data_IF_918465224813
#
_entry.id   IF_918465224813
#
_cell.length_a   1.000
_cell.length_b   1.000
_cell.length_c   1.000
_cell.angle_alpha   90.00
_cell.angle_beta   90.00
_cell.angle_gamma   90.00
#
_symmetry.space_group_name_H-M   'P 1'
#
loop_
_entity.id
_entity.type
_entity.pdbx_description
1 polymer ?
#
# COMPACT_ATOMS: atom_id res chain seq x y z
N UNK A 1 -5.60 -14.82 6.96
CA UNK A 1 -5.87 -13.40 6.15
C UNK A 1 -4.57 -13.07 5.30
N UNK A 2 -3.48 -13.14 5.30
CA UNK A 2 -2.64 -12.89 4.22
C UNK A 2 -2.83 -13.21 2.74
N UNK A 3 -3.37 -14.74 2.36
CA UNK A 3 -3.34 -15.41 1.40
C UNK A 3 -4.49 -14.67 1.13
N UNK A 4 -6.01 -13.95 1.92
CA UNK A 4 -6.77 -13.37 1.75
C UNK A 4 -6.29 -11.93 0.86
N UNK A 5 -5.57 -10.85 1.22
CA UNK A 5 -5.19 -9.90 0.86
C UNK A 5 -4.35 -10.31 -0.47
N UNK A 6 -3.74 -10.79 -0.58
CA UNK A 6 -2.77 -11.38 -1.84
C UNK A 6 -3.38 -11.86 -2.60
N UNK A 7 -5.06 -12.39 -2.63
CA UNK A 7 -5.25 -12.97 -4.14
C UNK A 7 -6.44 -11.89 -4.17
N UNK A 8 -7.17 -11.14 -3.10
CA UNK A 8 -7.34 -9.69 -4.04
C UNK A 8 -6.65 -8.75 -4.46
N UNK A 9 -5.38 -9.13 -3.91
CA UNK A 9 -4.19 -8.04 -4.99
C UNK A 9 -3.99 -8.82 -6.50
N UNK A 10 -4.16 -9.94 -6.66
CA UNK A 10 -4.41 -10.45 -7.86
C UNK A 10 -2.95 -10.60 -8.86
N UNK A 11 -2.15 -10.49 -8.38
CA UNK A 11 -0.68 -10.98 -8.42
C UNK A 11 -0.36 -11.28 -10.30
N UNK A 12 0.30 -10.69 -11.01
CA UNK A 12 0.81 -11.20 -12.00
C UNK A 12 1.89 -10.59 -11.81
N UNK A 13 2.58 -12.14 -12.98
CA UNK A 13 4.43 -12.23 -13.49
C UNK A 13 4.44 -11.01 -13.91
N UNK A 14 5.51 -10.24 -13.55
CA UNK A 14 6.44 -8.97 -13.86
C UNK A 14 5.74 -7.90 -13.83
N UNK A 15 4.64 -7.79 -12.65
CA UNK A 15 3.66 -6.73 -11.92
C UNK A 15 5.09 -5.68 -11.81
N UNK A 16 4.90 -4.69 -11.44
CA UNK A 16 6.16 -3.93 -10.12
C UNK A 16 5.10 -3.54 -9.24
N UNK A 17 5.71 -3.62 -8.15
CA UNK A 17 5.14 -3.87 -6.70
C UNK A 17 6.00 -2.92 -5.95
N UNK A 18 5.30 -2.17 -5.65
CA UNK A 18 5.77 -1.15 -4.16
C UNK A 18 5.05 -1.55 -2.74
N UNK A 19 5.92 -2.54 -1.81
CA UNK A 19 5.04 -2.46 -0.44
C UNK A 19 5.63 -1.56 0.33
N UNK A 20 4.73 -0.78 0.90
CA UNK A 20 5.10 0.50 1.75
C UNK A 20 4.73 -0.47 3.25
N UNK A 21 6.05 -0.23 4.33
CA UNK A 21 5.87 -0.55 5.70
C UNK A 21 6.33 -2.13 5.54
N UNK A 22 7.03 -2.69 5.15
CA UNK A 22 6.61 -4.51 5.30
C UNK A 22 6.94 -4.93 6.65
N UNK A 23 7.51 -4.27 7.44
CA UNK A 23 7.56 -4.79 8.85
C UNK A 23 8.27 -5.97 8.15
N UNK A 24 8.40 -6.67 9.64
CA UNK A 24 8.50 -8.21 9.49
C UNK A 24 8.23 -8.78 8.19
N UNK A 25 7.97 -8.69 7.09
CA UNK A 25 7.46 -9.23 5.75
C UNK A 25 6.26 -10.18 5.74
N UNK A 26 5.60 -9.70 6.26
CA UNK A 26 4.42 -11.01 6.63
C UNK A 26 3.45 -11.47 4.79
N UNK A 27 3.46 -10.11 4.33
CA UNK A 27 3.01 -9.48 2.92
C UNK A 27 4.03 -9.83 2.39
N UNK A 28 5.15 -9.53 2.37
CA UNK A 28 6.34 -9.62 1.26
C UNK A 28 7.05 -10.84 1.07
N UNK A 29 6.84 -12.17 2.05
CA UNK A 29 7.24 -13.78 1.54
C UNK A 29 5.90 -13.67 -0.02
N UNK A 30 4.93 -14.09 0.49
CA UNK A 30 3.81 -14.33 -0.81
C UNK A 30 4.26 -13.70 -2.18
N UNK A 31 4.52 -11.70 -2.20
CA UNK A 31 4.79 -11.08 -3.09
C UNK A 31 6.40 -11.18 -3.59
N UNK A 32 6.98 -12.04 -2.68
CA UNK A 32 8.36 -12.45 -3.02
C UNK A 32 8.17 -13.36 -4.03
N UNK A 33 7.01 -14.70 -3.66
CA UNK A 33 7.38 -15.96 -4.26
C UNK A 33 6.68 -15.83 -5.90
N UNK A 34 5.80 -14.60 -5.77
CA UNK A 34 4.94 -14.57 -6.73
C UNK A 34 5.68 -14.00 -8.09
N UNK A 35 7.03 -13.93 -8.14
CA UNK A 35 7.98 -13.41 -9.44
C UNK A 35 7.51 -12.04 -10.16
N UNK A 36 7.11 -11.41 -9.17
CA UNK A 36 6.80 -9.85 -9.19
C UNK A 36 8.74 -9.01 -9.59
N UNK A 37 8.30 -7.83 -9.60
CA UNK A 37 9.37 -6.77 -9.49
C UNK A 37 8.69 -5.96 -8.11
N UNK A 38 9.51 -6.63 -6.77
CA UNK A 38 9.43 -5.97 -6.28
C UNK A 38 10.04 -4.61 -5.19
N UNK A 39 9.71 -3.54 -5.04
CA UNK A 39 10.53 -3.00 -4.18
C UNK A 39 9.62 -2.77 -2.88
N UNK A 40 10.32 -2.63 -1.49
CA UNK A 40 10.28 -2.62 -0.07
C UNK A 40 10.71 -1.09 0.11
N UNK A 41 10.01 -0.39 0.65
CA UNK A 41 10.29 1.32 1.40
C UNK A 41 9.78 0.88 3.27
N UNK A 42 10.82 0.96 3.88
CA UNK A 42 10.90 0.77 5.35
C UNK A 42 11.51 1.91 5.89
N UNK A 43 10.98 2.66 6.72
CA UNK A 43 11.36 3.45 7.62
C UNK A 43 12.41 3.08 8.58
N UNK A 44 12.37 1.94 9.35
CA UNK A 44 12.76 1.74 10.74
C UNK A 44 14.23 0.44 9.90
N UNK A 45 15.49 0.77 10.18
CA UNK A 45 16.93 0.57 9.86
C UNK A 45 16.97 -0.81 10.11
N UNK A 46 16.62 -1.33 10.98
CA UNK A 46 16.72 -2.49 11.81
C UNK A 46 16.32 -3.56 11.01
N UNK A 47 14.90 -3.57 10.69
CA UNK A 47 13.63 -4.05 9.94
C UNK A 47 14.00 -3.65 8.33
N UNK A 48 15.04 -3.23 7.94
CA UNK A 48 14.91 -2.93 6.58
C UNK A 48 16.49 -4.15 6.34
N UNK A 49 17.54 -3.75 7.11
CA UNK A 49 18.28 -4.64 7.05
C UNK A 49 18.20 -6.27 7.39
N UNK A 50 17.09 -6.81 8.28
CA UNK A 50 16.68 -8.11 7.98
C UNK A 50 16.09 -8.26 6.82
N UNK A 51 15.19 -7.42 6.40
CA UNK A 51 14.38 -7.28 5.19
C UNK A 51 15.31 -7.64 3.78
N UNK A 52 16.80 -7.09 3.65
CA UNK A 52 17.53 -7.05 2.67
C UNK A 52 18.46 -8.61 2.74
N UNK A 53 18.49 -9.17 3.98
CA UNK A 53 18.42 -10.27 3.73
C UNK A 53 17.89 -11.90 3.73
N UNK A 54 16.58 -11.14 3.86
CA UNK A 54 15.89 -11.92 3.61
C UNK A 54 15.01 -12.32 2.22
N UNK A 55 14.95 -11.09 1.62
CA UNK A 55 14.94 -11.15 0.00
C UNK A 55 15.43 -10.47 -0.70
N UNK A 56 16.70 -11.07 -0.89
CA UNK A 56 17.73 -9.95 -1.45
C UNK A 56 17.36 -9.78 -2.78
N UNK A 57 16.88 -10.39 -3.41
CA UNK A 57 16.30 -10.36 -4.66
C UNK A 57 15.08 -9.01 -5.31
N UNK A 58 14.78 -8.79 -3.74
CA UNK A 58 13.48 -7.24 -3.85
C UNK A 58 14.58 -6.19 -3.64
N UNK A 59 14.15 -4.82 -4.36
CA UNK A 59 14.57 -3.45 -4.32
C UNK A 59 14.08 -3.09 -2.91
N UNK A 60 15.34 -2.59 -1.81
CA UNK A 60 14.86 -2.03 -0.64
C UNK A 60 15.17 -0.23 -0.64
N UNK A 61 14.61 0.06 -0.03
CA UNK A 61 14.45 1.89 -0.05
C UNK A 61 14.55 2.10 1.64
N UNK A 62 15.24 1.96 2.35
CA UNK A 62 15.46 2.30 3.80
C UNK A 62 15.14 4.25 3.73
N UNK A 63 13.80 4.13 3.92
CA UNK A 63 13.56 5.90 3.72
C UNK A 63 12.14 6.05 4.24
N UNK A 64 11.41 7.78 4.86
CA UNK A 64 10.41 7.50 4.83
C UNK A 64 9.36 7.74 3.94
N UNK A 65 8.94 7.37 3.66
CA UNK A 65 7.67 7.49 2.15
C UNK A 65 7.18 8.23 2.25
N UNK A 66 7.30 9.68 3.37
CA UNK A 66 6.36 10.81 2.97
C UNK A 66 7.75 11.77 2.29
N UNK A 67 8.41 11.37 1.91
CA UNK A 67 10.24 12.03 1.67
C UNK A 67 10.45 11.77 0.12
N UNK A 68 9.69 10.26 -0.11
CA UNK A 68 9.92 9.55 -1.74
C UNK A 68 9.03 10.49 -2.48
N UNK A 69 9.67 10.84 -3.76
CA UNK A 69 9.07 11.33 -5.03
C UNK A 69 8.37 9.91 -5.72
N UNK A 70 7.44 9.48 -6.09
CA UNK A 70 6.75 8.60 -6.67
C UNK A 70 7.07 8.38 -7.77
N UNK A 71 7.52 9.64 -8.61
CA UNK A 71 7.61 9.81 -10.26
C UNK A 71 8.95 9.16 -10.47
N UNK A 72 9.87 8.58 -9.30
CA UNK A 72 11.34 7.77 -9.65
C UNK A 72 11.08 6.79 -10.20
N UNK A 73 9.76 6.28 -10.05
CA UNK A 73 9.33 4.99 -10.27
C UNK A 73 8.35 5.55 -11.89
N UNK A 74 7.89 6.06 -12.31
CA UNK A 74 7.87 6.35 -13.62
C UNK A 74 8.63 5.51 -14.53
N UNK A 75 8.18 4.60 -15.79
CA UNK A 75 8.78 3.40 -16.52
C UNK A 75 8.26 3.15 -17.35
N UNK A 76 8.50 1.84 -18.01
CA UNK A 76 7.19 1.14 -18.90
C UNK A 76 6.44 0.71 -18.61
N UNK A 77 6.47 0.18 -16.81
CA UNK A 77 5.01 -0.02 -16.39
C UNK A 77 4.40 0.40 -15.15
N UNK A 78 3.63 0.81 -14.83
CA UNK A 78 2.88 1.35 -13.98
C UNK A 78 3.01 0.48 -12.69
N UNK A 79 3.24 1.13 -11.76
CA UNK A 79 3.14 1.03 -10.68
C UNK A 79 2.09 0.14 -9.99
N UNK A 80 2.23 -0.89 -8.93
CA UNK A 80 0.91 -1.25 -8.06
C UNK A 80 1.52 -1.31 -6.93
N UNK A 81 0.66 -0.42 -5.39
CA UNK A 81 1.11 -0.08 -4.26
C UNK A 81 0.35 -0.99 -3.23
N UNK A 82 0.75 -2.02 -2.45
CA UNK A 82 0.18 -2.34 -1.33
C UNK A 82 0.99 -1.95 0.06
N UNK A 83 0.20 -2.25 1.29
CA UNK A 83 0.73 -1.87 2.51
C UNK A 83 -0.26 -2.20 3.83
N UNK A 84 0.48 -1.95 4.67
CA UNK A 84 -0.73 -1.84 5.95
C UNK A 84 0.10 -0.40 6.53
N UNK A 85 -0.71 0.46 6.58
CA UNK A 85 -0.26 1.59 6.63
C UNK A 85 -0.77 2.19 7.90
N UNK A 86 0.27 3.11 9.05
CA UNK A 86 -0.09 3.56 10.47
C UNK A 86 -0.84 4.72 10.15
N UNK A 87 -2.13 4.63 11.06
CA UNK A 87 -3.31 5.74 11.50
C UNK A 87 -2.74 7.57 10.51
N UNK A 88 -1.49 6.97 11.23
CA UNK A 88 -0.93 8.40 11.72
C UNK A 88 -0.47 9.01 9.99
N UNK A 89 0.00 8.28 9.08
CA UNK A 89 0.48 8.51 8.08
C UNK A 89 -0.35 8.45 7.08
N UNK A 90 -1.48 7.75 7.50
CA UNK A 90 -2.12 6.80 6.05
C UNK A 90 -3.09 7.93 5.15
N UNK A 91 -3.90 9.49 5.86
CA UNK A 91 -4.31 10.54 4.87
C UNK A 91 -3.15 10.81 3.89
N UNK A 92 -2.75 12.05 4.60
CA UNK A 92 -1.26 12.42 4.28
C UNK A 92 -0.34 11.58 3.13
N UNK A 93 -0.16 10.84 3.10
CA UNK A 93 0.44 9.62 2.13
C UNK A 93 -0.83 9.73 1.09
N UNK A 94 -2.02 9.28 0.98
CA UNK A 94 -2.73 9.06 0.39
C UNK A 94 -2.71 10.11 -1.13
N UNK A 95 -2.87 11.26 -0.19
CA UNK A 95 -3.05 12.68 -1.04
C UNK A 95 -1.51 12.69 -1.86
N UNK A 96 -0.33 12.41 -1.07
CA UNK A 96 1.11 12.13 -1.78
C UNK A 96 0.75 11.55 -3.25
N UNK A 97 0.15 9.83 -3.13
CA UNK A 97 0.22 9.18 -3.72
C UNK A 97 -0.76 9.54 -4.83
N UNK A 98 -1.70 10.76 -4.91
CA UNK A 98 -2.96 11.06 -5.70
C UNK A 98 -1.86 12.08 -6.64
N UNK A 99 -1.31 12.75 -5.95
CA UNK A 99 -0.31 13.24 -7.27
C UNK A 99 0.63 13.01 -8.16
N UNK A 100 0.84 11.74 -8.02
CA UNK A 100 1.69 10.37 -8.72
C UNK A 100 0.53 9.42 -9.50
N UNK A 101 -0.80 10.05 -9.72
CA UNK A 101 -1.55 8.89 -9.71
C UNK A 101 -1.60 8.81 -11.64
N UNK A 102 -0.90 9.37 -12.34
CA UNK A 102 -0.60 8.55 -13.49
C UNK A 102 0.47 7.72 -13.72
N UNK A 103 1.09 7.33 -12.93
CA UNK A 103 1.94 6.22 -12.76
C UNK A 103 1.50 5.35 -11.76
N UNK A 104 0.44 5.38 -11.32
CA UNK A 104 -0.08 4.43 -10.41
C UNK A 104 -1.25 3.53 -10.99
N UNK A 105 -1.34 1.99 -11.11
CA UNK A 105 -2.37 1.19 -11.50
C UNK A 105 -3.34 0.87 -10.68
N UNK A 106 -2.95 0.41 -8.95
CA UNK A 106 -3.89 0.68 -8.41
C UNK A 106 -3.03 0.75 -7.04
N UNK A 107 -4.21 0.74 -5.48
CA UNK A 107 -3.09 0.78 -4.20
C UNK A 107 -4.33 -0.22 -3.39
N UNK A 108 -3.88 -1.10 -3.14
CA UNK A 108 -4.42 -1.79 -1.99
C UNK A 108 -3.66 -1.81 -0.33
N UNK A 109 -4.59 -0.76 0.61
CA UNK A 109 -4.43 -0.71 1.17
C UNK A 109 -4.85 -1.27 2.59
N UNK A 110 -4.07 -1.81 4.09
CA UNK A 110 -5.04 -1.57 5.38
C UNK A 110 -4.81 -0.25 5.71
N UNK A 111 -6.23 -0.14 5.89
CA UNK A 111 -6.75 1.22 7.17
C UNK A 111 -7.26 1.39 7.90
N UNK A 112 -7.23 2.05 8.91
CA UNK A 112 -8.61 1.98 9.50
C UNK A 112 -9.95 1.85 8.95
N UNK A 113 -10.55 1.49 9.82
CA UNK A 113 -12.46 1.35 9.62
C UNK A 113 -12.77 2.56 9.25
N UNK A 114 -12.42 3.79 10.03
CA UNK A 114 -13.31 4.65 9.63
C UNK A 114 -12.60 5.62 8.71
N UNK A 115 -11.13 5.42 8.34
CA UNK A 115 -10.66 6.16 7.19
C UNK A 115 -11.22 5.41 6.08
N UNK A 116 -11.60 4.03 6.03
CA UNK A 116 -12.03 3.86 4.56
C UNK A 116 -13.66 4.37 4.33
N UNK A 117 -14.53 3.91 5.98
CA UNK A 117 -15.79 4.19 5.35
C UNK A 117 -16.15 5.66 4.96
N UNK A 118 -14.65 6.49 5.76
CA UNK A 118 -14.76 8.08 4.82
C UNK A 118 -14.46 7.81 3.27
N UNK A 119 -13.54 7.49 3.41
CA UNK A 119 -13.07 7.36 1.40
C UNK A 119 -14.22 6.66 0.53
N UNK A 120 -15.02 5.58 0.74
CA UNK A 120 -15.46 5.09 0.35
C UNK A 120 -17.07 5.51 0.34
N UNK A 121 -17.58 6.83 1.75
CA UNK A 121 -18.76 7.32 1.67
C UNK A 121 -19.37 8.04 0.35
N UNK A 122 -20.79 7.97 0.44
CA UNK A 122 -21.55 8.19 -1.01
C UNK A 122 -21.82 9.96 -0.23
N UNK A 123 -22.45 10.65 -1.04
CA UNK A 123 -23.24 11.82 -0.66
C UNK A 123 -23.78 11.90 0.92
N UNK A 124 -24.30 13.03 0.87
CA UNK A 124 -25.49 13.54 1.35
C UNK A 124 -25.28 12.41 2.59
N UNK A 125 -24.18 11.40 3.31
CA UNK A 125 -23.74 10.99 4.43
C UNK A 125 -22.84 11.83 5.48
N UNK A 126 -22.96 11.31 6.95
CA UNK A 126 -22.16 12.02 7.80
C UNK A 126 -20.92 11.75 7.39
N UNK A 127 -20.57 10.67 6.94
CA UNK A 127 -18.78 10.28 6.98
C UNK A 127 -18.39 10.95 5.53
N UNK A 128 -19.68 11.86 5.17
CA UNK A 128 -18.66 12.17 3.16
C UNK A 128 -18.23 13.51 3.59
N UNK A 129 -17.01 14.10 3.53
CA UNK A 129 -16.36 14.81 3.92
C UNK A 129 -14.84 15.19 3.17
N UNK A 130 -13.71 15.78 3.06
CA UNK A 130 -13.03 16.29 2.13
C UNK A 130 -12.20 15.00 1.48
N UNK A 131 -11.98 13.93 2.68
CA UNK A 131 -11.39 12.59 2.36
C UNK A 131 -12.23 12.03 0.95
N UNK A 132 -13.31 11.99 1.31
CA UNK A 132 -14.41 11.32 0.12
C UNK A 132 -14.42 11.67 -1.30
N UNK A 133 -14.39 13.08 -1.25
CA UNK A 133 -14.50 14.10 -2.72
C UNK A 133 -12.80 13.48 -3.34
N UNK A 134 -11.56 13.70 -1.96
CA UNK A 134 -10.31 14.05 -2.96
C UNK A 134 -10.00 12.80 -3.42
N UNK A 135 -10.20 11.46 -2.87
CA UNK A 135 -10.40 9.83 -3.13
C UNK A 135 -10.69 9.52 -4.30
N UNK A 136 -12.53 9.92 -4.30
CA UNK A 136 -13.26 9.36 -5.47
C UNK A 136 -13.12 10.06 -6.41
N UNK A 137 -12.14 11.53 -6.61
CA UNK A 137 -12.34 12.22 -7.68
C UNK A 137 -11.10 11.64 -8.41
N UNK A 138 -9.34 11.01 -7.91
CA UNK A 138 -8.73 10.57 -8.32
C UNK A 138 -8.52 9.05 -8.05
N UNK A 139 -9.28 8.62 -7.98
CA UNK A 139 -9.54 6.56 -7.29
C UNK A 139 -11.07 6.49 -7.64
N UNK A 140 -11.44 5.10 -8.36
CA UNK A 140 -12.58 4.14 -7.91
C UNK A 140 -11.49 3.89 -6.48
N UNK A 141 -12.98 3.68 -5.42
CA UNK A 141 -12.54 3.09 -4.44
C UNK A 141 -13.31 2.31 -3.98
N UNK A 142 -13.17 0.99 -3.53
CA UNK A 142 -13.75 -0.06 -2.79
C UNK A 142 -13.92 -0.71 -1.74
N UNK A 143 -14.15 -0.80 -0.70
CA UNK A 143 -13.87 -1.83 0.54
C UNK A 143 -14.14 -3.17 0.36
N UNK A 144 -12.69 -3.83 0.27
CA UNK A 144 -12.83 -5.52 -0.45
C UNK A 144 -13.02 -6.39 0.68
N UNK A 145 -13.07 -6.15 2.56
CA UNK A 145 -13.31 -6.83 3.59
C UNK A 145 -12.79 -6.26 4.49
N UNK A 146 -13.15 -6.78 6.11
CA UNK A 146 -12.73 -5.87 7.46
C UNK A 146 -11.69 -7.23 7.47
N UNK A 147 -11.06 -6.58 8.18
CA UNK A 147 -9.75 -7.32 8.74
C UNK A 147 -9.96 -7.64 10.14
N UNK A 148 -10.48 -8.47 11.21
CA UNK A 148 -10.85 -8.52 12.60
C UNK A 148 -9.15 -7.93 13.38
N UNK A 149 -9.31 -7.79 14.42
CA UNK A 149 -8.12 -7.22 15.67
C UNK A 149 -7.40 -8.42 16.03
N UNK A 150 -7.82 -9.18 15.83
CA UNK A 150 -7.13 -10.89 16.36
C UNK A 150 -6.38 -11.19 15.16
N UNK A 151 -6.07 -11.11 13.62
CA UNK A 151 -5.42 -10.93 12.73
C UNK A 151 -4.24 -10.42 12.81
N UNK A 152 -4.05 -9.44 13.67
CA UNK A 152 -2.74 -8.57 14.41
C UNK A 152 -2.11 -9.07 15.05
N UNK A 153 -0.92 -10.28 15.25
CA UNK A 153 -0.03 -10.09 15.97
C UNK A 153 0.42 -8.93 17.23
N UNK A 154 0.38 -8.88 18.03
CA UNK A 154 0.80 -7.92 19.17
C UNK A 154 2.36 -7.92 18.65
#
# INVERSE_FOLDING_TARGET
>A
MIQKIIGSFDIKPGDHIIEIGPGRGALTQPLSDSRCDLTLIEIDRDLAAELSVRFPDAGLINQDVMTIDFNMFAGKSLIRIIGNLPYNISTPLLFKLFNSGEHIHDMHFMLQREVVDRMTALPSTKAYGRLSVMTQLHCHTEKLFEVPPQAFSP
#
